data_IF_538227963853
#
_entry.id   IF_538227963853
#
_cell.length_a   1.000
_cell.length_b   1.000
_cell.length_c   1.000
_cell.angle_alpha   90.00
_cell.angle_beta   90.00
_cell.angle_gamma   90.00
#
_symmetry.space_group_name_H-M   'P 1'
#
loop_
_entity.id
_entity.type
_entity.pdbx_description
1 polymer ?
#
# COMPACT_ATOMS: atom_id res chain seq x y z
N UNK A 1 11.38 11.38 -6.80
CA UNK A 1 11.15 9.94 -7.53
C UNK A 1 9.89 9.40 -7.27
N UNK A 2 8.87 8.75 -7.70
CA UNK A 2 7.60 8.16 -7.79
C UNK A 2 7.72 6.48 -7.41
N UNK A 3 6.80 6.21 -6.47
CA UNK A 3 6.22 5.38 -5.52
C UNK A 3 5.19 4.43 -5.94
N UNK A 4 5.47 3.33 -6.67
CA UNK A 4 4.44 2.54 -6.55
C UNK A 4 4.12 0.97 -6.20
N UNK A 5 3.81 0.87 -5.51
CA UNK A 5 3.45 -0.66 -4.42
C UNK A 5 2.09 -1.63 -5.64
N UNK A 6 3.04 -2.72 -5.94
CA UNK A 6 1.85 -3.61 -6.37
C UNK A 6 2.53 -5.22 -5.62
N UNK A 7 1.12 -5.52 -4.96
CA UNK A 7 1.18 -6.51 -3.83
C UNK A 7 -0.01 -6.52 -3.40
N UNK A 8 0.36 -8.06 -2.20
CA UNK A 8 -1.18 -8.60 -1.24
C UNK A 8 -0.75 -7.04 -0.10
N UNK A 9 -1.71 -6.28 0.40
CA UNK A 9 -1.56 -5.45 1.64
C UNK A 9 -3.04 -6.10 2.40
N UNK A 10 -3.00 -5.16 3.81
CA UNK A 10 -4.34 -5.10 4.48
C UNK A 10 -4.12 -4.25 4.89
N UNK A 11 -4.77 -3.47 5.78
CA UNK A 11 -5.16 -2.15 6.26
C UNK A 11 -3.86 -1.87 6.92
N UNK A 12 -2.64 -2.63 7.37
CA UNK A 12 -2.02 -2.20 8.47
C UNK A 12 -0.39 -2.67 7.88
N UNK A 13 -0.36 -3.53 6.59
CA UNK A 13 1.11 -3.77 6.33
C UNK A 13 0.84 -4.01 4.42
N UNK A 14 2.12 -4.07 4.27
CA UNK A 14 2.55 -4.13 2.93
C UNK A 14 2.99 -5.55 3.10
N UNK A 15 2.98 -6.33 2.02
CA UNK A 15 3.55 -8.21 2.23
C UNK A 15 4.28 -8.06 0.75
N UNK A 16 5.41 -8.61 1.41
CA UNK A 16 6.73 -8.42 0.12
C UNK A 16 6.74 -9.95 -0.51
N UNK A 17 6.38 -11.17 0.70
CA UNK A 17 6.46 -12.35 0.41
C UNK A 17 5.56 -13.08 0.53
N UNK A 18 4.75 -13.06 -0.79
CA UNK A 18 3.29 -14.32 -0.71
C UNK A 18 4.10 -15.65 -1.35
N UNK A 19 4.82 -16.02 -0.06
CA UNK A 19 5.34 -17.17 -0.46
C UNK A 19 4.33 -18.60 -0.78
N UNK A 20 4.62 -19.55 -1.74
CA UNK A 20 3.68 -20.61 -2.09
C UNK A 20 3.94 -21.84 -1.15
N UNK A 21 5.44 -21.49 -0.06
CA UNK A 21 5.89 -22.21 0.88
C UNK A 21 5.02 -22.39 2.45
N UNK A 22 4.39 -21.20 2.58
CA UNK A 22 3.27 -21.51 3.21
C UNK A 22 2.04 -20.73 3.14
N UNK A 23 0.81 -21.56 3.17
CA UNK A 23 -0.59 -20.86 2.85
C UNK A 23 -1.04 -19.59 3.72
N UNK A 24 -1.71 -18.52 2.44
CA UNK A 24 -1.76 -17.57 3.88
C UNK A 24 -1.19 -17.03 4.78
N UNK A 25 0.12 -17.21 5.14
CA UNK A 25 0.95 -16.39 5.66
C UNK A 25 2.16 -15.58 4.69
N UNK A 26 2.82 -14.50 5.38
CA UNK A 26 3.68 -13.39 5.10
C UNK A 26 4.79 -13.73 6.12
N UNK A 27 6.18 -14.09 5.39
CA UNK A 27 7.38 -13.72 6.62
C UNK A 27 7.90 -12.34 6.40
N UNK A 28 7.45 -11.40 5.37
CA UNK A 28 8.48 -10.45 4.86
C UNK A 28 7.34 -9.23 4.64
N UNK A 29 6.39 -8.34 5.89
CA UNK A 29 5.99 -7.59 5.76
C UNK A 29 6.80 -6.43 6.04
N UNK A 30 5.82 -4.76 5.68
CA UNK A 30 6.48 -3.83 6.55
C UNK A 30 4.89 -3.21 6.78
N UNK A 31 5.16 -2.89 8.60
CA UNK A 31 4.17 -2.65 9.52
C UNK A 31 4.29 -1.20 9.61
N UNK A 32 2.78 -0.41 9.33
CA UNK A 32 2.82 1.09 9.45
C UNK A 32 2.95 1.28 10.67
N UNK A 33 3.58 0.97 11.77
CA UNK A 33 4.06 1.64 12.30
C UNK A 33 5.66 1.50 12.09
N UNK A 34 6.50 0.97 11.17
CA UNK A 34 7.64 0.92 11.00
C UNK A 34 7.68 2.24 9.70
N UNK A 35 6.89 2.58 9.13
CA UNK A 35 6.93 3.47 8.25
C UNK A 35 7.94 4.61 8.24
N UNK A 36 7.66 4.80 9.94
CA UNK A 36 8.84 6.26 10.45
C UNK A 36 10.53 5.15 10.08
N UNK A 37 10.69 4.37 9.70
CA UNK A 37 12.11 4.28 9.45
C UNK A 37 12.32 4.44 8.56
N UNK A 38 11.34 4.92 7.01
CA UNK A 38 11.92 5.61 5.67
C UNK A 38 12.31 6.90 5.72
N UNK A 39 13.38 6.75 5.39
CA UNK A 39 13.75 8.28 5.14
C UNK A 39 13.09 8.97 4.31
N UNK A 40 12.38 9.91 5.17
CA UNK A 40 11.89 11.15 4.58
C UNK A 40 12.35 11.69 3.51
N UNK A 41 13.83 11.70 3.00
CA UNK A 41 14.77 12.09 1.85
C UNK A 41 14.50 11.36 0.53
N UNK A 42 14.12 10.24 0.95
CA UNK A 42 13.74 9.19 -0.33
C UNK A 42 12.49 9.69 -1.14
N UNK A 43 11.98 10.66 -0.54
CA UNK A 43 10.93 11.23 -1.45
C UNK A 43 11.30 12.64 -1.64
N UNK A 44 10.63 13.03 -3.48
CA UNK A 44 10.34 14.29 -3.51
C UNK A 44 9.38 14.59 -2.99
N UNK A 45 8.91 15.70 -2.69
CA UNK A 45 7.63 16.92 -2.21
C UNK A 45 6.54 16.49 -2.94
N UNK A 46 6.73 16.33 -3.81
CA UNK A 46 5.88 15.78 -5.62
C UNK A 46 5.52 14.96 -5.58
N UNK A 47 6.52 14.03 -5.25
CA UNK A 47 6.63 12.33 -5.46
C UNK A 47 5.40 11.70 -5.92
N UNK A 48 4.64 11.14 -6.69
CA UNK A 48 3.55 10.27 -6.75
C UNK A 48 3.72 8.83 -6.17
N UNK A 49 2.89 8.70 -5.09
CA UNK A 49 2.93 7.69 -4.20
C UNK A 49 1.71 7.06 -4.21
N UNK A 50 1.57 5.85 -4.77
CA UNK A 50 0.06 5.03 -4.59
C UNK A 50 0.46 3.46 -4.38
N UNK A 51 -0.24 2.77 -3.87
CA UNK A 51 -0.19 1.72 -3.57
C UNK A 51 -1.40 0.67 -4.00
N UNK A 52 -1.49 -0.01 -4.37
CA UNK A 52 -2.82 -1.02 -5.51
C UNK A 52 -2.80 -1.98 -4.72
N UNK A 53 -2.44 -1.75 -3.71
CA UNK A 53 -2.74 -3.56 -3.00
C UNK A 53 -4.25 -2.65 -1.86
N UNK A 54 -4.77 -3.89 -1.37
CA UNK A 54 -6.31 -3.93 -0.76
C UNK A 54 -6.53 -3.59 0.75
N UNK A 55 -7.26 -1.90 1.39
CA UNK A 55 -7.33 -1.52 2.70
C UNK A 55 -6.22 -0.62 2.59
N UNK A 56 -5.44 -0.57 1.84
CA UNK A 56 -4.19 0.92 2.55
C UNK A 56 -4.67 2.11 2.46
N UNK A 57 -5.52 2.57 2.40
CA UNK A 57 -6.27 3.63 1.93
C UNK A 57 -6.89 3.84 3.47
N UNK A 58 -7.82 2.47 4.52
CA UNK A 58 -7.98 3.00 5.81
C UNK A 58 -6.91 3.50 6.80
N UNK A 59 -5.71 3.12 6.86
CA UNK A 59 -5.13 3.40 7.77
C UNK A 59 -3.55 3.95 7.65
N UNK A 60 -2.84 2.96 6.42
CA UNK A 60 -1.77 3.45 6.18
C UNK A 60 -1.34 4.75 5.20
N UNK A 61 -2.03 5.03 4.47
CA UNK A 61 -1.82 6.52 3.49
C UNK A 61 -2.08 7.67 4.90
N UNK A 62 -2.30 7.68 5.92
CA UNK A 62 -2.80 8.46 6.80
C UNK A 62 -1.30 8.53 7.80
N UNK A 63 -1.11 7.14 8.27
CA UNK A 63 0.58 6.69 8.94
C UNK A 63 1.63 7.11 7.56
N UNK A 64 1.65 6.68 6.25
CA UNK A 64 2.65 7.17 5.02
C UNK A 64 2.93 8.78 5.50
N UNK A 65 1.69 9.32 5.27
CA UNK A 65 1.72 10.69 5.00
C UNK A 65 2.75 11.66 6.77
N UNK A 66 2.28 11.17 7.95
CA UNK A 66 2.96 11.13 8.69
C UNK A 66 4.47 11.27 8.83
N UNK A 67 4.70 9.36 8.61
CA UNK A 67 5.99 9.28 7.56
C UNK A 67 7.07 9.70 7.35
N UNK A 68 6.54 10.32 6.16
CA UNK A 68 7.61 10.35 5.01
C UNK A 68 7.18 11.72 4.39
N UNK A 69 5.98 12.71 4.93
CA UNK A 69 5.60 14.24 4.60
C UNK A 69 4.55 14.09 2.94
N UNK A 70 4.97 13.08 2.41
CA UNK A 70 4.42 12.69 0.43
C UNK A 70 3.04 12.09 1.24
N UNK A 71 1.71 12.21 0.18
CA UNK A 71 0.62 11.29 0.48
C UNK A 71 0.78 10.14 -0.46
N UNK A 72 0.38 9.08 0.00
CA UNK A 72 0.01 7.86 -0.62
C UNK A 72 -1.66 7.94 -0.81
N UNK A 73 -1.86 7.34 -2.02
CA UNK A 73 -2.91 7.39 -2.40
C UNK A 73 -3.21 5.48 -2.25
N UNK A 74 -3.76 5.29 -1.90
CA UNK A 74 -4.55 3.65 -1.12
C UNK A 74 -5.92 3.57 -1.33
N UNK A 75 -6.43 1.85 -1.30
CA UNK A 75 -7.61 1.68 -1.60
C UNK A 75 -8.25 1.28 -0.43
N UNK A 76 -9.51 2.34 -0.30
CA UNK A 76 -10.40 1.69 0.84
C UNK A 76 -11.12 0.57 0.22
N UNK A 77 -11.40 -0.95 0.72
CA UNK A 77 -11.40 -2.37 0.28
C UNK A 77 -10.55 -2.91 -0.49
N UNK A 78 -11.27 -3.68 -0.89
CA UNK A 78 -10.23 -5.16 -1.70
C UNK A 78 -10.50 -4.23 -3.25
N UNK A 79 -9.07 -4.70 -3.77
CA UNK A 79 -8.63 -4.80 -5.08
C UNK A 79 -8.47 -6.07 -5.43
N UNK A 80 -8.90 -5.89 -7.25
CA UNK A 80 -8.56 -7.38 -7.83
C UNK A 80 -7.62 -6.86 -9.00
N UNK A 81 -7.03 -7.92 -8.99
CA UNK A 81 -6.11 -7.40 -10.32
C UNK A 81 -6.58 -8.38 -11.10
N UNK A 82 -6.37 -7.78 -12.39
CA UNK A 82 -6.81 -8.64 -13.65
C UNK A 82 -5.43 -8.84 -14.30
N UNK A 83 -5.74 -9.95 -15.34
CA UNK A 83 -4.42 -10.37 -16.53
C UNK A 83 -4.33 -8.57 -17.40
N UNK A 84 -3.10 -8.13 -17.36
CA UNK A 84 -3.16 -6.80 -18.25
C UNK A 84 -3.31 -5.41 -18.26
N UNK A 85 -3.90 -5.42 -16.93
CA UNK A 85 -4.50 -4.37 -16.31
C UNK A 85 -4.42 -3.89 -14.86
N UNK A 86 -4.10 -2.69 -14.30
CA UNK A 86 -3.80 -2.15 -13.33
C UNK A 86 -5.86 -2.33 -12.42
N UNK A 87 -4.62 -2.73 -10.84
CA UNK A 87 -5.70 -3.26 -9.65
C UNK A 87 -7.26 -2.27 -10.22
N UNK A 88 -7.97 -2.64 -9.75
CA UNK A 88 -9.17 -2.16 -9.52
C UNK A 88 -9.67 -2.62 -8.58
N UNK A 89 -10.77 -1.50 -7.89
CA UNK A 89 -11.60 -1.73 -6.60
C UNK A 89 -12.95 -2.45 -7.26
N UNK A 90 -13.29 -3.21 -6.47
CA UNK A 90 -14.23 -4.46 -6.42
C UNK A 90 -14.70 -4.68 -5.20
N UNK A 91 -15.13 -3.80 -3.70
CA UNK A 91 -15.37 -3.45 -3.23
C UNK A 91 -16.97 -2.56 -3.27
N UNK A 92 -17.68 -3.09 -2.87
CA UNK A 92 -19.21 -1.89 -2.70
C UNK A 92 -18.61 -0.86 -2.13
N UNK A 93 -18.95 0.59 -2.53
CA UNK A 93 -18.66 1.69 -1.86
C UNK A 93 -16.93 2.05 -2.02
N UNK A 94 -16.10 0.99 -2.23
CA UNK A 94 -14.99 0.98 -2.33
C UNK A 94 -14.38 2.33 -2.98
N UNK A 95 -13.35 2.81 -2.63
CA UNK A 95 -12.70 4.13 -3.32
C UNK A 95 -10.92 4.44 -2.97
N UNK A 96 -10.01 5.21 -3.79
CA UNK A 96 -8.93 5.98 -3.23
C UNK A 96 -8.99 6.86 -2.82
N UNK A 97 -8.58 6.68 -1.68
CA UNK A 97 -8.18 7.77 -0.48
C UNK A 97 -6.27 7.98 -0.07
N UNK A 98 -6.64 9.05 0.57
CA UNK A 98 -4.85 9.55 0.72
C UNK A 98 -4.69 10.19 2.07
#
# INVERSE_FOLDING_TARGET
>A
MDFEYFGHSNRACFMFDYSNVIDSACKAWLHEDELSKISRRAFDRHAYVKSWGCHTGESMSKKWYAATGVHMIGAIGKTQYMMEELPILVSEGGKWAN
#
